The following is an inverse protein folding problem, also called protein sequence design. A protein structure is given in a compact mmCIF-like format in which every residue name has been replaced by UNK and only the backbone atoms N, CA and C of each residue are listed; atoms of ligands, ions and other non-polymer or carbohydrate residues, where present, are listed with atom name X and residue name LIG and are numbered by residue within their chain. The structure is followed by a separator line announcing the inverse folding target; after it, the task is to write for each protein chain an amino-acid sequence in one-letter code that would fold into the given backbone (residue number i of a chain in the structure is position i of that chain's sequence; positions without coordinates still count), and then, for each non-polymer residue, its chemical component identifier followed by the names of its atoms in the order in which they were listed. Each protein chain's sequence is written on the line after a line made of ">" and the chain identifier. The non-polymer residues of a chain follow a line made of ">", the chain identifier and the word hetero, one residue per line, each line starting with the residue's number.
data_IF_786052654230
#
_entry.id   IF_786052654230
#
_cell.length_a   1.000
_cell.length_b   1.000
_cell.length_c   1.000
_cell.angle_alpha   90.00
_cell.angle_beta   90.00
_cell.angle_gamma   90.00
#
_symmetry.space_group_name_H-M   'P 1'
#
loop_
_entity.id
_entity.type
_entity.pdbx_description
1 polymer ?
#
# COMPACT_ATOMS: atom_id res chain seq x y z
N UNK A 1 -9.78 2.70 13.43
CA UNK A 1 -8.28 2.66 14.01
C UNK A 1 -7.16 2.84 13.27
N UNK A 2 -7.04 1.80 12.84
CA UNK A 2 -5.13 1.75 12.28
C UNK A 2 -5.42 2.59 11.44
N UNK A 3 -6.46 3.19 10.48
CA UNK A 3 -5.89 4.25 9.32
C UNK A 3 -6.10 5.88 10.00
N UNK A 4 -6.56 5.81 11.22
CA UNK A 4 -6.29 7.09 12.32
C UNK A 4 -4.80 6.61 12.59
N UNK A 5 -4.09 5.66 12.53
CA UNK A 5 -3.14 5.59 13.55
C UNK A 5 -1.80 6.38 12.26
N UNK A 6 -2.47 5.59 11.37
CA UNK A 6 -1.21 5.69 9.82
C UNK A 6 -1.28 7.24 9.45
N UNK A 7 -2.67 7.61 9.41
CA UNK A 7 -2.65 9.35 9.40
C UNK A 7 -1.41 10.49 10.14
N UNK A 8 -0.92 9.69 11.30
CA UNK A 8 -0.31 10.58 12.34
C UNK A 8 1.00 9.84 12.06
N UNK A 9 1.14 8.90 11.92
CA UNK A 9 2.30 8.38 11.95
C UNK A 9 3.26 8.34 10.78
N UNK A 10 2.35 8.88 9.09
CA UNK A 10 3.35 8.79 8.17
C UNK A 10 3.71 10.29 7.77
N UNK A 11 3.38 11.25 9.27
CA UNK A 11 3.76 12.73 8.86
C UNK A 11 5.13 12.67 10.32
N UNK A 12 4.75 11.82 11.14
CA UNK A 12 5.92 12.25 12.07
C UNK A 12 7.40 11.21 11.91
N UNK A 13 7.00 10.02 10.93
CA UNK A 13 8.08 9.58 10.35
C UNK A 13 9.28 10.43 8.88
N UNK A 14 8.05 11.03 8.17
CA UNK A 14 8.77 11.85 7.59
C UNK A 14 9.60 13.15 7.90
N UNK A 15 8.88 13.90 8.92
CA UNK A 15 9.74 14.74 9.75
C UNK A 15 10.76 13.83 10.89
N UNK A 16 11.15 12.64 10.58
CA UNK A 16 12.48 12.05 11.09
C UNK A 16 13.02 12.26 10.21
N UNK A 17 12.92 11.34 9.14
CA UNK A 17 13.86 11.00 8.18
C UNK A 17 14.29 12.19 7.76
N UNK A 18 13.61 13.55 7.42
CA UNK A 18 13.59 14.43 7.05
C UNK A 18 14.86 15.60 7.64
N UNK A 19 15.53 15.05 9.21
CA UNK A 19 15.83 15.64 10.39
C UNK A 19 16.92 14.51 9.94
N UNK A 20 16.60 13.15 10.04
CA UNK A 20 18.25 12.52 9.86
C UNK A 20 19.12 12.43 8.39
N UNK A 21 18.30 12.70 7.80
CA UNK A 21 18.85 12.61 6.53
C UNK A 21 18.23 11.32 5.45
N UNK A 22 18.16 11.58 4.37
CA UNK A 22 17.43 10.62 2.92
C UNK A 22 18.84 9.36 3.24
N UNK A 23 19.59 9.18 3.75
CA UNK A 23 20.88 7.59 3.48
C UNK A 23 20.66 7.13 4.96
N UNK A 24 19.40 7.41 5.70
CA UNK A 24 18.94 6.58 6.73
C UNK A 24 17.49 5.36 6.19
N UNK A 25 17.36 5.86 5.28
CA UNK A 25 15.64 5.55 4.38
C UNK A 25 16.35 4.09 3.91
N UNK A 26 17.43 3.40 3.36
CA UNK A 26 17.64 2.07 3.18
C UNK A 26 18.01 1.25 4.50
N UNK A 27 18.41 1.73 5.71
CA UNK A 27 18.61 0.96 6.89
C UNK A 27 17.14 1.12 7.63
N UNK A 28 16.61 2.20 7.70
CA UNK A 28 15.35 2.16 8.06
C UNK A 28 14.68 0.61 7.81
N UNK A 29 14.44 0.59 6.37
CA UNK A 29 13.60 -0.40 5.67
C UNK A 29 13.81 -1.60 5.88
N UNK A 30 15.11 -1.86 6.23
CA UNK A 30 16.09 -3.24 6.43
C UNK A 30 15.57 -3.52 8.01
N UNK A 31 15.62 -2.82 8.93
CA UNK A 31 15.53 -2.86 10.19
C UNK A 31 13.79 -3.19 10.90
N UNK A 32 13.22 -2.61 9.59
CA UNK A 32 11.40 -2.49 10.06
C UNK A 32 11.22 -3.92 9.00
N UNK A 33 11.72 -4.30 8.32
CA UNK A 33 11.36 -5.51 7.36
C UNK A 33 10.73 -6.39 8.47
N UNK A 34 12.15 -6.96 9.32
CA UNK A 34 11.89 -8.28 10.13
C UNK A 34 10.65 -8.32 11.24
N UNK A 35 10.45 -6.66 11.96
CA UNK A 35 9.01 -6.50 12.40
C UNK A 35 7.90 -6.62 11.94
N UNK A 36 8.09 -6.38 10.20
CA UNK A 36 6.69 -6.31 9.28
C UNK A 36 6.37 -8.02 9.16
N UNK A 37 7.45 -8.53 9.03
CA UNK A 37 7.10 -9.91 8.75
C UNK A 37 6.29 -10.78 10.68
N UNK A 38 7.09 -10.30 11.22
CA UNK A 38 6.57 -11.04 12.56
C UNK A 38 5.50 -10.53 12.80
N UNK A 39 5.18 -9.13 12.86
CA UNK A 39 3.57 -8.41 12.98
C UNK A 39 2.57 -9.06 12.58
N UNK A 40 2.78 -8.96 10.89
CA UNK A 40 2.05 -10.35 9.86
C UNK A 40 1.66 -11.12 10.34
N UNK A 41 2.54 -12.03 10.81
CA UNK A 41 2.22 -13.26 11.26
C UNK A 41 1.33 -13.83 12.61
N UNK A 42 1.48 -12.68 13.52
CA UNK A 42 0.91 -12.55 14.85
C UNK A 42 -0.19 -11.88 14.54
N UNK A 43 -0.62 -10.95 13.16
CA UNK A 43 -1.91 -10.66 13.11
C UNK A 43 -2.70 -11.51 13.07
N UNK A 44 -2.44 -13.07 12.30
CA UNK A 44 -3.83 -14.01 12.08
C UNK A 44 -3.35 -15.24 12.67
N UNK A 45 -2.63 -14.96 13.72
CA UNK A 45 -1.70 -16.46 15.01
C UNK A 45 -2.97 -16.48 15.95
N UNK A 46 -4.40 -17.24 15.52
CA UNK A 46 -5.12 -17.45 16.62
C UNK A 46 -4.66 -17.68 17.84
N UNK A 47 -4.27 -16.78 19.08
CA UNK A 47 -4.16 -17.13 19.99
C UNK A 47 -4.87 -17.63 20.57
N UNK A 48 -4.51 -18.75 21.68
CA UNK A 48 -5.83 -19.33 22.32
C UNK A 48 -5.93 -18.35 23.74
N UNK A 49 -6.48 -17.15 23.59
CA UNK A 49 -7.33 -16.79 24.57
C UNK A 49 -8.52 -16.51 24.84
N UNK A 50 -9.26 -15.52 25.68
CA UNK A 50 -10.74 -15.49 26.05
C UNK A 50 -11.40 -14.92 24.66
N UNK A 51 -12.57 -14.67 24.25
CA UNK A 51 -12.87 -13.92 23.02
C UNK A 51 -12.70 -12.49 22.90
N UNK A 52 -12.87 -12.09 24.19
CA UNK A 52 -12.23 -10.52 24.47
C UNK A 52 -11.16 -10.30 24.23
N UNK A 53 -10.43 -11.23 24.98
CA UNK A 53 -8.65 -10.97 24.49
C UNK A 53 -8.20 -11.08 23.26
N UNK A 54 -8.70 -12.24 22.13
CA UNK A 54 -8.67 -12.43 20.84
C UNK A 54 -8.78 -11.27 19.99
N UNK A 55 -10.03 -10.50 20.50
CA UNK A 55 -10.35 -9.29 19.54
C UNK A 55 -9.20 -8.12 19.83
N UNK A 56 -9.21 -8.08 21.34
CA UNK A 56 -8.03 -6.84 21.66
C UNK A 56 -6.69 -7.28 20.84
N UNK A 57 -6.50 -8.68 20.82
CA UNK A 57 -4.53 -9.00 20.40
C UNK A 57 -4.55 -8.78 19.20
N UNK A 58 -5.85 -8.92 18.40
CA UNK A 58 -5.97 -8.95 16.83
C UNK A 58 -5.87 -7.59 16.47
N UNK A 59 -6.59 -6.67 17.07
CA UNK A 59 -6.66 -5.28 17.43
C UNK A 59 -5.27 -4.51 17.33
N UNK A 60 -4.84 -5.04 18.36
CA UNK A 60 -3.43 -4.20 19.10
C UNK A 60 -2.24 -4.31 17.70
N UNK A 61 -2.36 -5.92 17.41
CA UNK A 61 -1.38 -6.07 16.77
C UNK A 61 -1.20 -5.93 14.90
N UNK A 62 -2.60 -5.53 14.95
CA UNK A 62 -3.21 -4.70 13.39
C UNK A 62 -2.86 -3.02 13.46
N UNK A 63 -2.74 -2.91 14.69
CA UNK A 63 -2.74 -1.09 14.44
C UNK A 63 -1.29 -1.11 14.21
N UNK A 64 0.11 -2.30 14.99
CA UNK A 64 1.03 -1.88 15.11
C UNK A 64 1.58 -2.59 13.78
N UNK A 65 1.11 -3.26 13.36
CA UNK A 65 1.34 -4.12 11.88
C UNK A 65 1.02 -2.73 10.55
N UNK A 66 0.24 -1.74 10.72
CA UNK A 66 -0.54 -0.74 10.01
C UNK A 66 0.71 0.12 10.19
N UNK A 67 1.12 0.60 11.45
CA UNK A 67 2.40 1.54 11.97
C UNK A 67 3.81 1.18 11.46
N UNK A 68 3.75 0.24 11.37
CA UNK A 68 4.91 -0.66 10.74
C UNK A 68 5.22 -0.48 9.29
N UNK A 69 3.94 -0.89 8.64
CA UNK A 69 4.04 -0.66 7.04
C UNK A 69 4.07 1.04 6.92
N UNK A 70 3.40 1.48 7.33
CA UNK A 70 3.30 2.91 7.34
C UNK A 70 4.77 3.37 7.34
N UNK A 71 5.50 3.28 8.27
CA UNK A 71 7.03 3.57 8.42
C UNK A 71 8.23 2.92 7.44
N UNK A 72 7.94 1.84 6.71
CA UNK A 72 8.31 1.54 5.43
C UNK A 72 7.81 2.19 4.16
N UNK A 73 7.06 2.26 3.93
CA UNK A 73 6.02 2.91 2.84
C UNK A 73 6.23 4.52 2.40
N UNK A 74 6.36 5.46 3.13
CA UNK A 74 6.29 6.22 3.27
C UNK A 74 7.43 7.01 3.22
N UNK A 75 9.01 6.56 3.59
CA UNK A 75 10.32 6.64 3.14
C UNK A 75 10.71 5.85 2.05
N UNK A 76 10.18 4.46 1.49
CA UNK A 76 10.06 4.15 0.36
C UNK A 76 9.53 4.82 -1.02
N UNK A 77 8.31 5.61 -0.73
CA UNK A 77 7.51 6.67 -1.47
C UNK A 77 8.34 7.77 -1.81
N UNK A 78 9.37 8.55 -0.64
CA UNK A 78 10.20 9.44 -0.92
C UNK A 78 11.29 9.19 -1.87
N UNK A 79 11.93 7.60 -1.64
CA UNK A 79 13.45 7.07 -2.53
C UNK A 79 13.01 7.84 -3.84
N UNK A 80 12.25 7.81 -4.36
CA UNK A 80 12.29 7.47 -5.68
C UNK A 80 12.49 8.86 -6.35
N UNK A 81 12.72 9.92 -5.88
CA UNK A 81 13.16 11.38 -5.61
C UNK A 81 14.61 11.50 -5.43
N UNK A 82 15.34 10.68 -4.20
CA UNK A 82 16.52 10.50 -3.84
C UNK A 82 17.25 9.50 -5.07
N UNK A 83 16.94 8.91 -5.87
CA UNK A 83 17.45 7.90 -6.73
C UNK A 83 17.19 8.58 -8.17
N UNK A 84 17.02 9.71 -8.69
CA UNK A 84 16.69 10.04 -9.87
C UNK A 84 16.54 11.34 -9.92
N UNK A 85 17.14 12.51 -10.58
CA UNK A 85 16.75 13.46 -10.94
C UNK A 85 15.60 13.78 -12.38
N UNK A 86 15.81 12.97 -12.95
CA UNK A 86 14.50 12.74 -14.40
C UNK A 86 13.60 12.70 -13.79
N UNK A 87 12.13 13.45 -14.09
CA UNK A 87 11.07 12.95 -13.72
C UNK A 87 10.32 11.95 -14.78
N UNK A 88 10.91 11.96 -15.70
CA UNK A 88 10.54 10.38 -16.81
C UNK A 88 10.90 9.45 -15.76
N UNK A 89 12.28 9.10 -15.42
CA UNK A 89 12.67 8.04 -14.70
C UNK A 89 11.72 7.72 -13.13
N UNK A 90 11.36 8.65 -12.55
CA UNK A 90 10.97 8.58 -11.21
C UNK A 90 9.22 8.10 -11.47
N UNK A 91 8.79 8.69 -12.75
CA UNK A 91 7.18 8.03 -13.28
C UNK A 91 7.26 6.69 -13.64
N UNK A 92 8.15 6.42 -14.41
CA UNK A 92 8.75 4.67 -14.68
C UNK A 92 9.09 3.97 -13.34
N UNK A 93 9.71 4.44 -12.33
CA UNK A 93 9.93 3.47 -10.89
C UNK A 93 8.46 3.57 -10.41
N UNK A 94 8.10 4.60 -10.39
CA UNK A 94 6.27 4.85 -9.68
C UNK A 94 5.31 3.77 -10.48
N UNK A 95 5.34 3.79 -11.60
CA UNK A 95 4.26 2.73 -12.64
C UNK A 95 5.17 1.73 -12.14
N UNK A 96 6.29 1.00 -12.27
CA UNK A 96 6.73 -0.36 -12.08
C UNK A 96 6.48 -0.60 -10.46
N UNK A 97 6.14 0.01 -9.54
CA UNK A 97 6.00 0.12 -8.58
C UNK A 97 4.51 -0.36 -8.13
N UNK A 98 3.89 0.57 -8.92
CA UNK A 98 2.05 0.07 -8.72
C UNK A 98 1.87 -1.02 -9.36
N UNK A 99 2.48 -1.32 -10.69
CA UNK A 99 2.15 -2.42 -11.47
C UNK A 99 2.26 -3.38 -10.50
N UNK A 100 3.31 -3.71 -9.84
CA UNK A 100 3.85 -5.06 -8.73
C UNK A 100 2.76 -4.99 -7.54
N UNK A 101 2.60 -4.12 -7.42
CA UNK A 101 1.49 -3.59 -6.22
C UNK A 101 0.50 -4.45 -6.62
N UNK A 102 -0.26 -4.28 -7.44
CA UNK A 102 -1.24 -4.52 -8.44
C UNK A 102 -1.30 -6.28 -8.68
N UNK A 103 -0.20 -6.47 -9.23
CA UNK A 103 -0.23 -7.76 -9.51
C UNK A 103 0.53 -8.80 -8.59
N UNK A 104 0.54 -8.29 -7.64
CA UNK A 104 0.52 -9.10 -6.09
C UNK A 104 -0.87 -9.05 -5.42
N UNK A 105 -1.97 -8.16 -5.22
CA UNK A 105 -3.38 -7.80 -4.89
C UNK A 105 -3.80 -8.78 -5.66
N UNK A 106 -3.26 -9.00 -6.84
CA UNK A 106 -4.07 -10.40 -7.88
C UNK A 106 -3.67 -11.67 -7.61
N UNK A 107 -2.37 -11.68 -7.85
CA UNK A 107 -2.06 -12.81 -7.01
C UNK A 107 -2.34 -13.23 -5.90
N UNK A 108 -1.85 -12.62 -4.32
CA UNK A 108 -3.46 -13.22 -3.27
C UNK A 108 -4.76 -13.41 -3.54
N UNK A 109 -5.19 -12.30 -4.23
CA UNK A 109 -6.56 -12.65 -4.23
C UNK A 109 -7.15 -14.31 -5.10
N UNK A 110 -6.47 -14.49 -6.10
CA UNK A 110 -6.31 -15.57 -6.85
C UNK A 110 -5.81 -17.44 -6.26
N UNK A 111 -5.08 -16.84 -5.49
CA UNK A 111 -3.85 -18.23 -5.01
C UNK A 111 -4.66 -18.26 -3.18
N UNK A 112 -5.27 -17.12 -2.81
CA UNK A 112 -5.17 -17.45 -1.22
C UNK A 112 -6.05 -18.57 -0.69
N UNK A 113 -7.16 -18.46 -1.62
CA UNK A 113 -8.39 -19.49 -0.97
C UNK A 113 -7.83 -21.08 -1.21
N UNK A 114 -7.25 -21.23 -2.66
CA UNK A 114 -6.76 -22.83 -3.44
C UNK A 114 -5.44 -23.06 -2.12
N UNK A 115 -4.17 -21.85 -2.05
CA UNK A 115 -3.25 -22.39 -1.39
C UNK A 115 -3.34 -22.82 0.27
N UNK A 116 -4.84 -21.96 0.59
CA UNK A 116 -5.30 -22.55 1.90
C UNK A 116 -5.58 -24.21 2.21
N UNK A 117 -6.59 -24.21 1.09
CA UNK A 117 -7.20 -25.81 1.27
C UNK A 117 -6.06 -26.71 0.97
N UNK A 118 -5.26 -26.60 -0.23
CA UNK A 118 -4.07 -27.53 -0.45
C UNK A 118 -3.08 -27.50 0.72
N UNK A 119 -2.50 -26.59 1.11
CA UNK A 119 -1.80 -26.85 2.91
C UNK A 119 -1.98 -27.22 3.93
N UNK A 120 -3.70 -27.07 4.12
CA UNK A 120 -4.25 -27.50 5.11
C UNK A 120 -5.00 -29.14 5.30
N UNK A 121 -4.82 -30.08 3.80
CA UNK A 121 -5.01 -30.85 3.50
C UNK A 121 -6.30 -31.12 4.07
N UNK A 122 -7.56 -30.34 3.57
CA UNK A 122 -8.63 -30.77 3.41
C UNK A 122 -9.67 -29.29 3.63
N UNK A 123 -11.19 -29.36 3.75
CA UNK A 123 -12.43 -28.78 3.95
C UNK A 123 -12.44 -28.26 5.67
N UNK A 124 -12.13 -29.18 6.54
CA UNK A 124 -12.16 -29.03 7.86
C UNK A 124 -11.90 -27.61 8.64
N UNK A 125 -12.62 -27.18 9.41
CA UNK A 125 -12.13 -25.70 10.14
C UNK A 125 -11.37 -25.64 10.94
N UNK A 126 -10.66 -26.61 11.28
CA UNK A 126 -9.55 -27.23 11.98
C UNK A 126 -8.24 -27.14 10.87
N UNK A 127 -8.56 -27.61 9.66
CA UNK A 127 -7.25 -27.75 8.47
C UNK A 127 -7.07 -26.81 8.28
N UNK A 128 -8.65 -25.64 7.78
CA UNK A 128 -8.24 -24.52 7.02
C UNK A 128 -7.19 -22.98 7.96
N UNK A 129 -8.11 -23.64 9.55
CA UNK A 129 -7.49 -22.77 10.46
C UNK A 129 -5.44 -23.16 10.04
N UNK A 130 -4.89 -24.00 10.04
CA UNK A 130 -3.97 -24.37 10.07
C UNK A 130 -3.16 -24.39 8.46
N UNK A 131 -4.01 -24.10 7.81
CA UNK A 131 -3.47 -23.95 6.41
C UNK A 131 -3.16 -22.72 6.37
N UNK A 132 -4.06 -21.89 6.88
CA UNK A 132 -4.44 -20.23 6.72
C UNK A 132 -2.99 -19.83 7.57
N UNK A 133 -2.93 -20.40 8.39
CA UNK A 133 -1.35 -20.16 9.70
C UNK A 133 -0.12 -20.17 9.05
N UNK A 134 -0.20 -21.24 7.95
CA UNK A 134 1.24 -21.68 7.31
C UNK A 134 1.43 -20.44 6.30
N UNK A 135 0.18 -20.33 5.19
CA UNK A 135 -0.17 -19.70 4.54
C UNK A 135 0.44 -18.14 4.76
N UNK A 136 0.08 -17.73 5.89
CA UNK A 136 0.50 -16.34 6.19
C UNK A 136 1.42 -16.41 6.89
N UNK A 137 2.45 -17.57 7.56
CA UNK A 137 3.51 -17.21 7.82
C UNK A 137 4.53 -17.28 6.10
N UNK A 138 4.19 -18.11 5.20
CA UNK A 138 4.81 -18.20 4.26
C UNK A 138 4.73 -16.64 3.31
N UNK A 139 3.68 -15.83 3.28
CA UNK A 139 3.50 -14.51 3.03
C UNK A 139 4.52 -13.61 3.61
N UNK A 140 4.47 -13.69 5.08
CA UNK A 140 4.98 -12.90 5.78
C UNK A 140 6.65 -13.08 5.54
N UNK A 141 7.06 -14.45 5.52
CA UNK A 141 8.67 -14.50 5.72
C UNK A 141 8.97 -14.04 3.82
N UNK A 142 8.11 -14.65 2.92
CA UNK A 142 8.36 -13.79 1.78
C UNK A 142 8.20 -12.44 1.71
N UNK A 143 7.29 -11.90 2.24
CA UNK A 143 7.10 -10.15 2.28
C UNK A 143 8.60 -9.50 3.00
N UNK A 144 9.24 -9.87 3.85
CA UNK A 144 10.15 -9.70 4.60
C UNK A 144 11.39 -10.24 3.99
N UNK A 145 11.02 -10.65 2.87
CA UNK A 145 12.33 -11.15 1.75
C UNK A 145 12.57 -10.06 0.65
N UNK A 146 11.52 -10.05 0.68
CA UNK A 146 11.18 -8.64 -0.52
C UNK A 146 11.65 -7.32 -0.46
N UNK A 147 11.25 -7.14 1.19
CA UNK A 147 11.54 -5.83 1.50
C UNK A 147 13.09 -5.41 1.88
N UNK A 148 13.98 -6.89 2.32
CA UNK A 148 15.17 -7.28 2.27
C UNK A 148 15.43 -6.90 1.03
N UNK A 149 15.22 -7.47 0.15
CA UNK A 149 15.62 -7.03 -1.62
C UNK A 149 15.84 -5.77 -1.81
N UNK A 150 14.57 -5.09 -1.67
CA UNK A 150 14.48 -3.64 -1.83
C UNK A 150 15.62 -2.66 -1.03
N UNK A 151 15.72 -3.31 -0.01
CA UNK A 151 16.17 -2.13 0.81
C UNK A 151 17.62 -2.40 0.66
N UNK A 152 18.06 -4.01 0.25
CA UNK A 152 19.27 -3.96 -0.77
C UNK A 152 19.39 -3.35 -1.98
N UNK A 153 18.74 -3.23 -3.32
CA UNK A 153 18.09 -2.52 -4.17
C UNK A 153 18.29 -1.45 -4.63
N UNK A 154 18.06 -0.54 -3.28
CA UNK A 154 17.86 0.79 -2.68
C UNK A 154 18.87 1.25 -2.68
N UNK A 155 19.70 1.97 -3.73
CA UNK A 155 20.99 3.01 -3.63
C UNK A 155 20.57 4.45 -3.61
N UNK A 156 20.73 5.06 -2.43
CA UNK A 156 20.72 6.95 -2.55
C UNK A 156 21.87 7.25 -2.96
N UNK A 157 21.36 8.12 -4.41
CA UNK A 157 22.29 8.67 -5.30
C UNK A 157 22.15 10.23 -4.89
N UNK A 158 21.48 10.78 -4.15
CA UNK A 158 21.33 12.79 -4.18
C UNK A 158 20.60 12.72 -3.11
N UNK A 159 21.33 12.31 -1.91
CA UNK A 159 20.77 12.62 -0.50
C UNK A 159 19.97 14.06 -0.53
N UNK A 160 18.76 14.45 0.18
CA UNK A 160 18.88 16.00 0.75
C UNK A 160 19.32 16.09 1.86
N UNK A 161 20.08 17.05 1.84
CA UNK A 161 20.76 17.53 3.03
C UNK A 161 20.00 17.65 4.29
N UNK A 162 20.36 17.20 5.72
CA UNK A 162 19.51 17.05 6.47
C UNK A 162 19.29 18.51 7.22
N UNK A 163 17.84 19.04 7.36
CA UNK A 163 17.47 19.94 7.26
C UNK A 163 16.73 19.99 8.64
N UNK A 164 17.19 20.93 9.76
CA UNK A 164 16.36 21.10 10.84
C UNK A 164 15.48 22.36 11.18
N UNK A 165 14.35 22.16 10.31
CA UNK A 165 12.89 22.63 10.25
C UNK A 165 12.45 22.79 11.75
N UNK A 166 11.65 23.72 12.11
CA UNK A 166 10.13 22.99 12.91
C UNK A 166 9.16 22.99 12.48
N UNK A 167 8.30 22.14 12.46
CA UNK A 167 7.05 21.14 12.19
C UNK A 167 6.06 22.41 11.73
N UNK A 168 5.75 22.97 12.45
CA UNK A 168 4.60 23.92 12.39
C UNK A 168 5.11 24.97 10.89
N UNK A 169 6.34 25.54 11.00
CA UNK A 169 6.91 26.51 9.81
C UNK A 169 7.03 25.75 8.28
N UNK A 170 7.20 24.49 8.44
CA UNK A 170 7.32 23.72 7.35
C UNK A 170 5.92 23.32 6.98
N UNK A 171 5.07 23.51 7.79
CA UNK A 171 3.29 23.32 7.41
C UNK A 171 3.01 24.08 6.96
N UNK A 172 3.43 25.73 7.35
CA UNK A 172 3.12 26.85 6.79
C UNK A 172 3.58 27.02 5.57
N UNK A 173 4.62 26.53 5.46
CA UNK A 173 5.11 26.79 3.94
C UNK A 173 4.64 26.11 3.06
N UNK A 174 4.36 24.82 3.04
CA UNK A 174 3.48 23.73 2.25
C UNK A 174 2.46 24.10 1.94
N UNK A 175 1.28 24.69 3.27
CA UNK A 175 0.03 25.28 2.72
C UNK A 175 -0.15 26.63 2.55
N UNK A 176 0.95 27.19 2.32
CA UNK A 176 1.43 28.40 1.46
C UNK A 176 1.30 28.22 0.22
N UNK A 177 1.79 26.84 -0.27
CA UNK A 177 2.15 26.57 -1.76
C UNK A 177 0.71 25.95 -2.36
N UNK A 178 0.31 26.70 -3.43
CA UNK A 178 -1.10 26.39 -4.16
C UNK A 178 -1.26 25.23 -4.81
N UNK A 179 0.68 24.80 -5.06
CA UNK A 179 0.41 23.48 -6.47
C UNK A 179 0.41 22.43 -5.37
N UNK A 180 1.02 22.70 -4.18
CA UNK A 180 1.33 21.47 -2.71
C UNK A 180 0.10 21.30 -2.65
N UNK A 181 -1.01 22.34 -2.21
CA UNK A 181 -2.07 22.05 -1.61
C UNK A 181 -3.15 21.52 -2.62
N UNK A 182 -3.14 21.97 -3.88
CA UNK A 182 -3.91 21.50 -4.98
C UNK A 182 -3.63 20.04 -5.48
N UNK A 183 -2.80 19.64 -5.33
CA UNK A 183 -1.94 18.31 -5.72
C UNK A 183 -2.43 17.06 -4.83
N UNK A 184 -2.46 18.03 -2.81
CA UNK A 184 -3.17 17.43 -2.47
C UNK A 184 -4.12 17.07 -1.95
N UNK A 185 -5.56 18.21 -2.50
CA UNK A 185 -6.74 18.06 -2.56
C UNK A 185 -7.10 16.81 -3.88
N UNK A 186 -6.64 17.07 -4.99
CA UNK A 186 -6.81 16.08 -6.07
C UNK A 186 -6.46 14.11 -5.63
N UNK A 187 -5.22 14.21 -4.71
CA UNK A 187 -4.96 12.92 -4.11
C UNK A 187 -6.25 12.61 -2.71
N UNK A 188 -7.03 13.57 -2.24
CA UNK A 188 -7.85 13.48 -1.30
C UNK A 188 -9.09 12.96 -1.97
N UNK A 189 -9.78 13.78 -3.04
CA UNK A 189 -10.53 13.02 -4.13
C UNK A 189 -10.52 12.11 -4.83
N UNK A 190 -9.29 11.65 -5.46
CA UNK A 190 -9.29 10.38 -6.01
C UNK A 190 -9.57 9.19 -4.73
N UNK A 191 -8.84 9.19 -3.94
CA UNK A 191 -8.92 8.17 -2.63
C UNK A 191 -10.22 8.32 -2.03
N UNK A 192 -11.07 8.94 -1.98
CA UNK A 192 -12.39 9.18 -1.61
C UNK A 192 -13.49 8.21 -2.51
N UNK A 193 -12.99 8.82 -4.38
CA UNK A 193 -13.83 7.90 -5.65
C UNK A 193 -13.35 6.67 -5.55
N UNK A 194 -12.25 6.71 -5.36
CA UNK A 194 -11.39 5.24 -5.13
C UNK A 194 -12.57 4.13 -4.20
N UNK A 195 -12.34 4.54 -2.74
CA UNK A 195 -12.78 4.32 -1.70
C UNK A 195 -14.65 4.04 -1.64
N UNK A 196 -15.66 5.35 -2.36
CA UNK A 196 -16.60 4.75 -2.86
C UNK A 196 -17.29 3.94 -4.22
N UNK A 197 -16.03 3.58 -5.11
CA UNK A 197 -16.00 3.10 -5.85
C UNK A 197 -16.01 1.11 -5.53
N UNK A 198 -15.09 1.03 -4.56
CA UNK A 198 -15.21 -0.57 -4.15
C UNK A 198 -16.10 -0.38 -3.14
N UNK A 199 -16.57 0.33 -2.06
CA UNK A 199 -17.94 0.18 -1.14
C UNK A 199 -18.62 0.45 -1.80
N UNK A 200 -19.27 0.77 -2.86
CA UNK A 200 -20.98 0.85 -3.23
C UNK A 200 -20.99 -0.24 -4.40
N UNK A 201 -19.64 -0.63 -5.20
CA UNK A 201 -19.63 -1.88 -5.96
C UNK A 201 -20.45 -2.99 -5.39
N UNK A 202 -19.67 -3.56 -4.10
CA UNK A 202 -20.07 -4.52 -3.77
C UNK A 202 -21.95 -4.70 -3.21
N UNK A 203 -22.26 -3.19 -2.17
CA UNK A 203 -23.80 -3.14 -2.17
C UNK A 203 -24.62 -3.22 -3.55
N UNK A 204 -24.02 -2.30 -4.44
CA UNK A 204 -25.06 -2.43 -5.31
C UNK A 204 -25.12 -3.91 -6.79
N UNK A 205 -23.83 -4.99 -6.73
CA UNK A 205 -24.12 -6.31 -6.91
C UNK A 205 -25.13 -7.05 -5.81
N UNK A 206 -25.33 -7.08 -4.60
CA UNK A 206 -25.74 -7.63 -3.70
C UNK A 206 -27.20 -7.38 -3.79
N UNK A 207 -27.74 -5.94 -3.83
CA UNK A 207 -29.18 -5.72 -3.36
C UNK A 207 -29.62 -4.98 -4.47
N UNK A 208 -29.05 -4.24 -5.72
CA UNK A 208 -29.65 -4.12 -6.30
C UNK A 208 -29.31 -4.81 -7.65
N UNK A 209 -29.02 -5.31 -7.71
CA UNK A 209 -28.96 -6.62 -9.08
C UNK A 209 -28.92 -7.68 -8.51
N UNK A 210 -29.39 -8.38 -7.35
CA UNK A 210 -30.36 -9.36 -6.46
C UNK A 210 -29.23 -10.78 -6.62
N UNK A 211 -28.27 -10.03 -7.35
CA UNK A 211 -27.22 -11.40 -7.49
C UNK A 211 -26.43 -12.08 -6.08
N UNK A 212 -25.86 -13.16 -6.33
CA UNK A 212 -25.05 -13.87 -5.37
C UNK A 212 -24.10 -13.06 -5.19
N UNK A 213 -22.96 -13.14 -4.00
CA UNK A 213 -21.70 -12.64 -3.81
C UNK A 213 -20.87 -12.73 -4.40
N UNK A 214 -20.82 -13.43 -4.77
CA UNK A 214 -19.90 -14.05 -6.37
C UNK A 214 -20.20 -13.05 -7.65
N UNK A 215 -21.07 -12.39 -7.78
CA UNK A 215 -21.15 -11.88 -9.11
C UNK A 215 -20.49 -10.35 -8.35
N UNK A 216 -20.63 -9.87 -7.14
CA UNK A 216 -19.66 -8.82 -6.76
C UNK A 216 -18.30 -8.70 -6.77
N UNK A 217 -17.83 -10.20 -6.41
CA UNK A 217 -16.80 -10.37 -6.40
C UNK A 217 -16.15 -10.61 -7.87
N UNK A 218 -17.08 -11.04 -8.46
CA UNK A 218 -16.76 -11.13 -10.29
C UNK A 218 -16.09 -9.56 -10.37
N UNK A 219 -17.18 -8.56 -10.48
CA UNK A 219 -16.83 -6.82 -10.45
C UNK A 219 -15.99 -6.32 -10.21
N UNK A 220 -15.73 -6.53 -8.91
CA UNK A 220 -14.61 -5.93 -8.20
C UNK A 220 -13.07 -6.72 -8.85
N UNK A 221 -12.84 -7.90 -9.31
CA UNK A 221 -11.96 -9.21 -10.15
C UNK A 221 -12.00 -8.01 -11.15
N UNK A 222 -13.05 -7.65 -12.32
CA UNK A 222 -12.81 -7.03 -13.19
C UNK A 222 -12.40 -5.46 -13.37
N UNK A 223 -12.67 -5.00 -12.01
CA UNK A 223 -12.12 -3.13 -11.88
C UNK A 223 -11.08 -3.60 -11.49
N UNK A 224 -10.22 -4.54 -10.65
CA UNK A 224 -8.72 -4.88 -10.43
C UNK A 224 -8.07 -4.72 -11.46
N UNK A 225 -8.37 -6.06 -12.50
CA UNK A 225 -7.87 -6.29 -13.69
C UNK A 225 -7.31 -4.92 -14.64
N UNK A 226 -8.46 -4.54 -14.98
CA UNK A 226 -8.66 -3.16 -15.57
C UNK A 226 -7.53 -1.85 -15.04
N UNK A 227 -7.42 -1.99 -13.89
CA UNK A 227 -6.59 -0.66 -13.12
C UNK A 227 -5.20 -1.46 -13.16
N UNK A 228 -5.03 -2.84 -13.40
CA UNK A 228 -3.93 -3.30 -13.52
C UNK A 228 -3.11 -2.89 -15.11
N UNK A 229 -4.37 -2.86 -15.78
CA UNK A 229 -3.83 -3.02 -17.26
C UNK A 229 -3.99 -1.81 -17.69
N UNK A 230 -4.34 -0.75 -17.24
CA UNK A 230 -4.19 0.86 -16.49
C UNK A 230 -2.86 0.82 -16.74
N UNK A 231 -2.10 0.82 -15.68
CA UNK A 231 -0.75 1.19 -15.65
C UNK A 231 -0.13 1.20 -16.22
N UNK A 232 0.49 0.23 -17.32
CA UNK A 232 1.35 0.33 -18.28
C UNK A 232 0.95 1.38 -19.52
N UNK A 233 -0.17 1.46 -19.72
CA UNK A 233 -0.55 2.59 -20.51
C UNK A 233 -0.55 4.15 -20.25
N UNK A 234 -0.49 4.05 -19.03
CA UNK A 234 -0.07 5.38 -18.62
C UNK A 234 1.57 5.65 -18.48
N UNK A 235 2.37 4.80 -18.95
CA UNK A 235 3.72 5.20 -19.24
C UNK A 235 4.37 5.43 -20.78
N UNK A 236 3.52 5.46 -21.67
CA UNK A 236 3.81 5.91 -23.07
C UNK A 236 2.93 7.05 -22.91
N UNK A 237 1.69 7.34 -22.05
CA UNK A 237 1.11 8.91 -22.27
C UNK A 237 1.76 9.84 -21.49
N UNK A 238 2.28 9.43 -19.92
CA UNK A 238 3.34 10.17 -19.48
C UNK A 238 4.56 10.82 -20.11
N UNK A 239 5.20 10.02 -21.06
CA UNK A 239 6.35 10.32 -21.86
C UNK A 239 5.78 11.04 -22.97
N UNK A 240 4.71 11.03 -23.61
CA UNK A 240 4.48 11.82 -24.63
C UNK A 240 4.05 13.30 -23.99
N UNK A 241 2.84 13.46 -23.30
CA UNK A 241 2.08 14.79 -22.19
C UNK A 241 2.61 15.47 -21.47
N UNK A 242 3.58 14.93 -20.75
CA UNK A 242 4.23 14.60 -19.31
C UNK A 242 3.35 14.70 -18.32
N UNK A 243 4.15 14.15 -17.20
CA UNK A 243 3.10 14.04 -16.16
C UNK A 243 1.63 14.77 -15.78
N UNK A 244 1.72 15.84 -15.64
CA UNK A 244 0.55 16.44 -15.43
C UNK A 244 -0.35 15.88 -16.39
N UNK A 245 0.03 16.23 -17.79
CA UNK A 245 -1.17 15.88 -18.74
C UNK A 245 -1.58 14.65 -18.50
N UNK A 246 -0.91 13.79 -18.71
CA UNK A 246 -1.24 12.16 -18.72
C UNK A 246 -2.14 11.95 -17.66
N UNK A 247 -1.63 12.68 -16.23
CA UNK A 247 -2.89 12.60 -14.97
C UNK A 247 -4.02 13.24 -14.98
N UNK A 248 -4.54 14.74 -16.11
CA UNK A 248 -5.67 14.68 -16.14
C UNK A 248 -6.47 14.13 -17.56
N UNK A 249 -5.91 13.38 -18.18
CA UNK A 249 -6.73 12.68 -19.04
C UNK A 249 -6.75 11.32 -18.42
N UNK A 250 -6.29 10.98 -17.53
CA UNK A 250 -6.26 9.63 -16.92
C UNK A 250 -7.61 9.58 -15.57
N UNK A 251 -7.86 10.78 -15.06
CA UNK A 251 -9.14 11.40 -14.98
C UNK A 251 -9.66 11.45 -14.95
N UNK A 252 -10.26 12.02 -16.33
CA UNK A 252 -11.30 12.31 -17.42
C UNK A 252 -11.82 10.73 -17.60
N UNK A 253 -10.89 9.75 -17.96
CA UNK A 253 -11.12 8.57 -18.86
C UNK A 253 -11.99 7.82 -17.33
N UNK A 254 -11.17 7.95 -15.86
CA UNK A 254 -12.07 7.23 -14.69
C UNK A 254 -13.39 7.80 -14.33
N UNK A 255 -13.47 9.39 -14.93
CA UNK A 255 -14.48 10.06 -14.71
C UNK A 255 -15.87 9.39 -16.16
N UNK A 256 -15.26 9.24 -17.00
CA UNK A 256 -16.18 8.48 -18.01
C UNK A 256 -16.89 7.18 -17.83
N UNK A 257 -15.84 6.02 -16.99
CA UNK A 257 -15.78 5.19 -16.95
C UNK A 257 -16.84 4.27 -15.82
#
# INVERSE_FOLDING_TARGET
>A
MARVVDAFCDPAIGYVVDRIGGLIVPRLIRSLAIPFGITGFLCFLALPLSPTGKVVCAGATYIVFGAIYSCINTPYGALAVMMSRSASQRVGLNAFRMMGCQAGSLLVALLTIPAITWLGGGESAAQHRYGMAVYVLALSVFGTFLWLCAARGCAVRYPPAPVRQDLVSTLRHLLGNRRWVLSNLLAFFYFVGQAALFGFALYYASIVLGGTEQLGANIITFVTVLLFAGVPACLPLARRMGTVGAGIICLIVQGIA
#
